data_IF_497858328993
#
_entry.id   IF_497858328993
#
_cell.length_a   1.000
_cell.length_b   1.000
_cell.length_c   1.000
_cell.angle_alpha   90.00
_cell.angle_beta   90.00
_cell.angle_gamma   90.00
#
_symmetry.space_group_name_H-M   'P 1'
#
loop_
_entity.id
_entity.type
_entity.pdbx_description
1 polymer ?
#
# COMPACT_ATOMS: atom_id res chain seq x y z
N UNK A 1 27.69 8.75 -16.30
CA UNK A 1 26.35 8.68 -15.61
C UNK A 1 25.52 8.67 -16.89
N UNK A 2 24.45 7.35 -16.47
CA UNK A 2 23.22 7.11 -17.51
C UNK A 2 22.57 8.75 -18.27
N UNK A 3 22.24 8.51 -19.48
CA UNK A 3 21.43 9.66 -19.80
C UNK A 3 20.15 9.63 -19.76
N UNK A 4 19.82 11.10 -19.50
CA UNK A 4 18.14 11.02 -19.44
C UNK A 4 17.02 9.99 -20.42
N UNK A 5 17.34 10.07 -21.31
CA UNK A 5 16.60 9.01 -22.51
C UNK A 5 16.99 7.35 -21.95
N UNK A 6 18.52 6.93 -21.29
CA UNK A 6 18.15 5.92 -20.90
C UNK A 6 17.97 5.55 -19.35
N UNK A 7 17.40 6.95 -18.43
CA UNK A 7 16.90 6.49 -17.40
C UNK A 7 15.58 6.18 -17.30
N UNK A 8 14.95 6.92 -19.02
CA UNK A 8 13.29 6.87 -18.78
C UNK A 8 13.48 5.11 -19.42
N UNK A 9 14.45 4.81 -20.61
CA UNK A 9 13.83 3.65 -20.89
C UNK A 9 14.14 2.82 -19.45
N UNK A 10 14.66 2.93 -18.76
CA UNK A 10 14.84 1.81 -17.51
C UNK A 10 13.86 1.89 -16.60
N UNK A 11 13.22 3.33 -16.44
CA UNK A 11 12.07 3.03 -15.66
C UNK A 11 10.73 2.47 -16.33
N UNK A 12 10.26 2.66 -17.92
CA UNK A 12 9.30 2.18 -18.86
C UNK A 12 9.23 0.14 -18.71
N UNK A 13 10.78 -0.02 -18.22
CA UNK A 13 11.65 -1.69 -18.66
C UNK A 13 11.01 -2.21 -17.22
N UNK A 14 11.26 -1.37 -15.88
CA UNK A 14 10.58 -2.19 -14.70
C UNK A 14 9.15 -1.79 -14.87
N UNK A 15 8.34 -1.03 -15.24
CA UNK A 15 7.33 -1.27 -15.60
C UNK A 15 6.71 -2.14 -16.20
N UNK A 16 7.06 -2.15 -17.04
CA UNK A 16 6.36 -3.42 -17.92
C UNK A 16 6.85 -4.59 -16.81
N UNK A 17 8.04 -5.11 -16.92
CA UNK A 17 7.88 -6.13 -15.89
C UNK A 17 7.25 -6.18 -14.59
N UNK A 18 6.94 -5.09 -14.17
CA UNK A 18 6.14 -5.59 -12.76
C UNK A 18 4.54 -5.47 -13.14
N UNK A 19 3.99 -4.93 -14.14
CA UNK A 19 2.96 -5.55 -14.85
C UNK A 19 2.54 -7.22 -14.94
N UNK A 20 4.32 -7.70 -15.68
CA UNK A 20 4.38 -8.85 -15.99
C UNK A 20 4.10 -10.27 -15.11
N UNK A 21 4.41 -9.88 -13.78
CA UNK A 21 4.94 -9.89 -12.44
C UNK A 21 3.49 -9.84 -11.96
N UNK A 22 2.54 -9.35 -12.83
CA UNK A 22 1.10 -9.32 -12.02
C UNK A 22 1.10 -7.92 -10.71
N UNK A 23 1.39 -7.11 -10.64
CA UNK A 23 1.72 -5.76 -10.01
C UNK A 23 0.62 -5.00 -10.56
N UNK A 24 -0.34 -4.49 -9.72
CA UNK A 24 -1.53 -4.30 -10.21
C UNK A 24 -1.37 -2.29 -10.39
N UNK A 25 -0.29 -1.76 -9.50
CA UNK A 25 0.16 -0.33 -9.18
C UNK A 25 1.92 -0.34 -9.04
N UNK A 26 2.63 0.50 -9.90
CA UNK A 26 3.68 0.67 -9.77
C UNK A 26 4.12 2.37 -9.59
N UNK A 27 4.74 2.79 -8.35
CA UNK A 27 5.63 4.47 -8.69
C UNK A 27 6.84 4.44 -8.24
N UNK A 28 7.19 5.50 -8.44
CA UNK A 28 8.75 5.57 -7.98
C UNK A 28 8.98 7.25 -6.95
N UNK A 29 9.45 6.74 -5.91
CA UNK A 29 9.96 8.41 -5.64
C UNK A 29 11.34 8.21 -5.23
N UNK A 30 11.46 9.63 -5.20
CA UNK A 30 13.28 10.31 -4.89
C UNK A 30 13.13 9.59 -3.11
N UNK A 31 14.41 9.38 -2.80
CA UNK A 31 14.30 9.26 -1.52
C UNK A 31 14.34 10.66 -0.82
N UNK A 32 14.88 11.91 -1.56
CA UNK A 32 15.00 13.08 -0.79
C UNK A 32 13.73 13.26 -0.36
N UNK A 33 12.13 13.14 -0.51
CA UNK A 33 10.99 13.44 -0.18
C UNK A 33 11.03 12.93 1.10
N UNK A 34 11.93 12.03 1.74
CA UNK A 34 11.60 11.70 2.55
C UNK A 34 12.40 12.85 3.52
N UNK A 35 13.34 13.47 3.59
CA UNK A 35 14.02 14.46 4.30
C UNK A 35 13.26 15.94 3.82
N UNK A 36 12.56 15.78 2.94
CA UNK A 36 11.86 17.50 2.57
C UNK A 36 10.56 17.23 3.24
N UNK A 37 9.69 16.21 3.39
CA UNK A 37 8.28 16.05 4.12
C UNK A 37 8.43 15.67 5.62
N UNK A 38 9.31 15.10 6.04
CA UNK A 38 10.21 15.11 7.20
C UNK A 38 8.59 14.36 8.15
N UNK A 39 7.95 13.68 7.89
CA UNK A 39 6.54 12.65 8.27
C UNK A 39 7.16 11.73 9.16
N UNK A 40 8.38 11.21 9.32
CA UNK A 40 9.08 9.66 9.87
C UNK A 40 9.86 10.09 10.56
N UNK A 41 10.36 9.71 11.69
CA UNK A 41 12.29 9.77 11.47
C UNK A 41 13.03 9.47 11.27
N UNK A 42 14.06 10.21 10.97
CA UNK A 42 14.75 10.05 10.26
C UNK A 42 15.73 8.84 9.82
N UNK A 43 15.91 8.05 11.12
CA UNK A 43 16.32 6.79 11.05
C UNK A 43 15.52 5.73 10.98
N UNK A 44 14.53 5.84 9.65
CA UNK A 44 13.53 4.90 9.03
C UNK A 44 14.04 5.84 7.71
N UNK A 45 14.84 6.57 7.17
CA UNK A 45 15.05 7.26 5.70
C UNK A 45 15.64 5.98 5.00
N UNK A 46 15.32 5.66 4.20
CA UNK A 46 15.88 4.99 3.10
C UNK A 46 17.18 5.48 2.99
N UNK A 47 17.60 6.51 2.76
CA UNK A 47 19.05 7.22 2.77
C UNK A 47 19.97 6.52 3.99
N UNK A 48 19.22 6.48 5.00
CA UNK A 48 19.80 6.41 6.38
C UNK A 48 20.16 4.95 6.45
N UNK A 49 19.28 4.06 6.52
CA UNK A 49 19.62 2.85 6.01
C UNK A 49 20.60 2.32 5.21
N UNK A 50 20.32 2.88 3.97
CA UNK A 50 21.24 2.57 2.99
C UNK A 50 21.73 4.00 2.07
N UNK A 51 22.88 4.64 2.66
CA UNK A 51 23.19 5.76 1.95
C UNK A 51 23.66 6.27 0.16
N UNK A 52 23.46 5.04 -0.51
CA UNK A 52 23.56 4.81 -1.56
C UNK A 52 22.15 5.22 -2.10
N UNK A 53 21.16 4.97 -1.29
CA UNK A 53 20.04 5.28 -1.72
C UNK A 53 19.77 6.16 -2.87
N UNK A 54 19.01 6.53 -4.02
CA UNK A 54 18.13 7.61 -4.89
C UNK A 54 16.90 7.47 -5.65
N UNK A 55 16.29 6.26 -5.24
CA UNK A 55 14.82 6.05 -5.66
C UNK A 55 14.35 4.70 -5.07
N UNK A 56 13.32 5.21 -4.59
CA UNK A 56 12.38 3.65 -3.90
C UNK A 56 11.27 3.51 -5.32
N UNK A 57 11.01 2.27 -5.40
CA UNK A 57 10.31 1.81 -6.34
C UNK A 57 9.03 0.65 -5.45
N UNK A 58 7.44 1.37 -5.50
CA UNK A 58 6.62 0.63 -4.65
C UNK A 58 5.40 -0.02 -5.31
N UNK A 59 5.67 -1.34 -5.45
CA UNK A 59 4.63 -2.10 -6.10
C UNK A 59 3.55 -2.62 -5.07
N UNK A 60 2.66 -2.50 -5.66
CA UNK A 60 0.83 -3.27 -5.21
C UNK A 60 0.02 -3.97 -5.70
N UNK A 61 -0.32 -4.70 -5.45
CA UNK A 61 -0.78 -6.11 -5.37
C UNK A 61 -2.45 -5.42 -5.12
N UNK A 62 -3.72 -5.61 -5.82
CA UNK A 62 -5.34 -5.74 -5.48
C UNK A 62 -5.32 -6.74 -4.25
N UNK A 63 -6.17 -6.57 -3.27
CA UNK A 63 -7.19 -7.25 -2.37
C UNK A 63 -8.51 -7.28 -2.71
N UNK A 64 -8.94 -8.07 -3.22
CA UNK A 64 -10.20 -8.21 -3.99
C UNK A 64 -11.63 -8.01 -2.76
N UNK A 65 -12.05 -7.20 -3.04
CA UNK A 65 -13.51 -6.90 -2.10
C UNK A 65 -13.93 -7.78 -1.86
N UNK A 66 -14.52 -8.97 -2.14
CA UNK A 66 -15.56 -10.24 -1.67
C UNK A 66 -14.61 -10.57 -0.57
N UNK A 67 -13.10 -10.69 -0.94
CA UNK A 67 -12.48 -11.75 -0.19
C UNK A 67 -12.44 -11.13 1.17
N UNK A 68 -12.19 -9.90 1.20
CA UNK A 68 -11.74 -9.10 2.22
C UNK A 68 -12.96 -9.36 3.20
N UNK A 69 -14.38 -8.83 2.83
CA UNK A 69 -15.32 -8.73 3.00
C UNK A 69 -16.06 -9.66 4.03
N UNK A 70 -14.97 -11.20 4.08
CA UNK A 70 -15.15 -12.09 4.93
C UNK A 70 -14.30 -12.03 6.20
N UNK A 71 -13.65 -10.88 6.39
CA UNK A 71 -12.58 -10.88 7.33
C UNK A 71 -13.16 -10.35 8.46
N UNK A 72 -12.89 -10.76 9.88
CA UNK A 72 -11.34 -12.20 9.88
C UNK A 72 -12.23 -13.10 9.90
N UNK A 73 -11.47 -13.78 8.29
CA UNK A 73 -11.45 -15.45 7.99
C UNK A 73 -10.40 -15.90 7.47
N UNK A 74 -10.57 -17.35 7.45
CA UNK A 74 -9.35 -18.21 6.57
C UNK A 74 -9.21 -17.89 5.28
N UNK A 75 -10.61 -17.13 4.60
CA UNK A 75 -10.40 -17.00 3.25
C UNK A 75 -9.81 -15.26 3.13
N UNK A 76 -9.85 -14.68 3.44
CA UNK A 76 -9.11 -13.07 3.98
C UNK A 76 -7.46 -13.48 4.05
N UNK A 77 -7.10 -14.78 5.23
CA UNK A 77 -6.14 -14.96 5.25
C UNK A 77 -5.43 -15.71 3.98
N UNK A 78 -5.65 -16.61 3.73
CA UNK A 78 -5.26 -17.18 2.57
C UNK A 78 -5.15 -16.24 1.16
N UNK A 79 -5.85 -14.95 0.96
CA UNK A 79 -5.58 -13.87 0.03
C UNK A 79 -4.18 -13.48 0.50
N UNK A 80 -4.11 -12.95 1.79
CA UNK A 80 -3.21 -12.15 2.15
C UNK A 80 -2.36 -12.67 1.78
N UNK A 81 -1.73 -14.04 2.73
CA UNK A 81 -0.58 -14.98 2.35
C UNK A 81 -0.10 -14.86 0.79
N UNK A 82 -1.66 -15.16 -0.33
CA UNK A 82 -0.69 -15.34 -1.65
C UNK A 82 -0.05 -13.83 -1.67
N UNK A 83 -0.59 -12.68 -1.65
CA UNK A 83 -0.90 -11.71 -2.39
C UNK A 83 0.73 -11.25 -1.45
N UNK A 84 0.86 -11.52 -0.63
CA UNK A 84 2.22 -11.35 0.68
C UNK A 84 3.77 -12.47 -0.48
N UNK A 85 3.11 -13.48 -0.54
CA UNK A 85 4.35 -14.02 -1.76
C UNK A 85 4.46 -13.84 -3.02
N UNK A 86 3.48 -13.11 -3.77
CA UNK A 86 3.49 -12.15 -5.07
C UNK A 86 4.31 -10.94 -4.78
N UNK A 87 4.21 -10.05 -3.74
CA UNK A 87 5.15 -9.34 -3.43
C UNK A 87 6.50 -9.28 -3.30
N UNK A 88 6.81 -10.13 -1.77
CA UNK A 88 8.53 -10.86 -2.01
C UNK A 88 9.19 -11.09 -3.71
N UNK A 89 8.41 -12.35 -4.22
CA UNK A 89 8.80 -12.62 -5.78
C UNK A 89 9.23 -11.53 -5.88
N UNK A 90 7.89 -10.67 -6.95
CA UNK A 90 8.09 -9.60 -7.48
C UNK A 90 9.10 -8.34 -6.98
N UNK A 91 9.02 -8.20 -5.78
CA UNK A 91 10.25 -7.55 -5.38
C UNK A 91 11.50 -7.60 -5.39
N UNK A 92 11.96 -9.08 -5.18
CA UNK A 92 13.11 -9.40 -5.78
C UNK A 92 13.72 -9.63 -6.67
N UNK A 93 12.76 -9.99 -7.83
CA UNK A 93 12.48 -10.19 -9.63
C UNK A 93 13.37 -8.64 -9.84
N UNK A 94 12.69 -7.68 -9.59
CA UNK A 94 13.13 -6.31 -9.45
C UNK A 94 14.31 -5.84 -8.73
N UNK A 95 14.44 -6.27 -7.96
CA UNK A 95 15.93 -5.70 -7.48
C UNK A 95 17.28 -6.48 -7.79
N UNK A 96 16.61 -8.13 -8.46
CA UNK A 96 17.51 -8.86 -9.09
C UNK A 96 17.81 -8.20 -10.55
N UNK A 97 16.79 -8.15 -11.52
CA UNK A 97 16.63 -6.89 -12.76
C UNK A 97 18.06 -6.10 -12.64
N UNK A 98 17.46 -4.85 -11.24
CA UNK A 98 18.18 -4.09 -11.61
C UNK A 98 20.11 -4.28 -11.34
N UNK A 99 20.20 -5.24 -10.62
CA UNK A 99 21.58 -5.74 -9.81
C UNK A 99 22.20 -6.36 -11.45
N UNK A 100 21.70 -7.01 -11.95
CA UNK A 100 22.14 -7.35 -13.73
C UNK A 100 21.99 -6.55 -14.23
N UNK A 101 22.02 -5.38 -14.01
CA UNK A 101 22.06 -4.29 -15.21
C UNK A 101 23.03 -3.50 -14.71
N UNK A 102 23.60 -3.54 -13.29
CA UNK A 102 24.59 -2.65 -13.10
C UNK A 102 24.22 -1.53 -11.91
N UNK A 103 22.84 -1.54 -11.08
CA UNK A 103 22.55 -0.82 -9.85
C UNK A 103 22.50 -2.12 -9.01
N UNK A 104 23.36 -0.97 -8.04
CA UNK A 104 22.31 -2.02 -6.81
C UNK A 104 21.39 -1.69 -5.94
N UNK A 105 20.49 -2.54 -6.27
CA UNK A 105 19.34 -2.39 -5.06
C UNK A 105 19.04 -3.76 -4.41
N UNK A 106 18.31 -3.70 -3.93
CA UNK A 106 17.52 -4.22 -2.72
C UNK A 106 16.09 -4.30 -2.44
N UNK A 107 15.55 -5.04 -1.46
CA UNK A 107 14.27 -4.54 -1.55
C UNK A 107 13.53 -5.14 0.51
N UNK A 108 12.59 -3.85 0.77
CA UNK A 108 12.08 -4.15 2.32
C UNK A 108 11.20 -5.13 1.69
N UNK A 109 11.10 -6.43 2.58
CA UNK A 109 9.87 -7.34 2.50
C UNK A 109 8.42 -6.77 3.33
N UNK A 110 7.74 -7.39 2.53
CA UNK A 110 6.29 -6.54 3.14
C UNK A 110 5.90 -6.18 3.82
N UNK A 111 6.58 -7.37 4.87
CA UNK A 111 6.12 -7.34 6.15
C UNK A 111 7.42 -6.92 7.12
N UNK A 112 8.19 -5.77 7.64
CA UNK A 112 8.82 -5.15 7.93
C UNK A 112 9.13 -5.34 9.27
N UNK A 113 8.69 -6.27 10.28
CA UNK A 113 8.55 -6.20 11.11
C UNK A 113 8.47 -7.81 11.54
N UNK A 114 8.69 -8.90 10.75
CA UNK A 114 9.10 -10.20 10.34
C UNK A 114 7.41 -10.92 11.06
N UNK A 115 7.20 -10.97 12.53
CA UNK A 115 6.12 -11.43 13.03
C UNK A 115 5.51 -10.55 14.01
N UNK A 116 4.19 -10.57 13.89
CA UNK A 116 2.83 -9.87 14.53
C UNK A 116 3.10 -9.92 15.95
N UNK A 117 3.87 -10.71 16.96
CA UNK A 117 4.32 -10.86 18.14
C UNK A 117 5.49 -9.89 18.06
N UNK A 118 6.11 -8.90 17.49
CA UNK A 118 6.88 -8.24 17.33
C UNK A 118 6.14 -6.68 18.07
N UNK A 119 5.87 -6.56 16.99
CA UNK A 119 4.83 -5.80 16.92
C UNK A 119 3.96 -5.46 18.62
N UNK A 120 3.53 -6.28 18.99
CA UNK A 120 2.59 -6.55 20.25
C UNK A 120 3.93 -5.77 21.23
N UNK A 121 4.92 -6.20 21.20
CA UNK A 121 5.90 -5.41 21.93
C UNK A 121 6.34 -3.99 21.99
N UNK A 122 6.81 -4.16 20.79
CA UNK A 122 6.88 -2.88 19.86
C UNK A 122 6.42 -2.21 18.27
N UNK A 123 5.38 -1.41 18.38
CA UNK A 123 4.42 -1.36 17.08
C UNK A 123 5.48 -0.65 16.06
N UNK A 124 6.64 -0.62 15.54
CA UNK A 124 7.60 -0.71 14.68
C UNK A 124 7.72 -1.26 14.14
N UNK A 125 7.99 -0.98 12.24
CA UNK A 125 8.53 -1.62 11.30
C UNK A 125 9.63 -1.25 10.88
N UNK A 126 10.58 -1.32 10.31
CA UNK A 126 11.82 -0.87 9.82
C UNK A 126 11.43 0.16 8.25
N UNK A 127 10.34 -0.19 8.24
CA UNK A 127 10.15 1.08 6.93
C UNK A 127 8.48 0.66 6.56
N UNK A 128 8.59 1.92 6.28
CA UNK A 128 6.82 2.33 6.13
C UNK A 128 6.49 2.33 4.56
N UNK A 129 6.52 0.96 3.90
CA UNK A 129 5.61 0.95 2.62
C UNK A 129 4.46 1.91 1.87
N UNK A 130 3.83 2.44 3.51
CA UNK A 130 2.81 3.23 3.19
C UNK A 130 2.81 4.97 3.04
N UNK A 131 4.23 5.30 3.27
CA UNK A 131 4.72 6.42 3.48
C UNK A 131 5.37 6.64 2.34
N UNK A 132 6.28 5.16 1.53
CA UNK A 132 7.04 4.88 0.42
C UNK A 132 6.16 5.20 -1.01
N UNK A 133 4.49 4.32 -0.55
CA UNK A 133 3.37 4.52 -1.66
C UNK A 133 2.72 5.59 -2.08
N UNK A 134 2.95 7.36 -0.56
CA UNK A 134 2.08 8.23 -0.94
C UNK A 134 3.63 8.98 -1.46
N UNK A 135 4.49 8.69 -1.07
CA UNK A 135 5.93 9.79 -1.61
C UNK A 135 6.00 9.32 -3.13
N UNK A 136 5.87 8.00 -3.84
CA UNK A 136 5.34 6.86 -5.04
C UNK A 136 4.54 7.97 -5.69
N UNK A 137 3.69 8.37 -5.23
CA UNK A 137 2.44 9.14 -6.10
C UNK A 137 1.04 7.93 -6.11
N UNK A 138 0.88 6.58 -5.60
CA UNK A 138 -0.21 5.96 -5.47
C UNK A 138 -1.38 6.23 -5.01
N UNK A 139 -1.03 7.25 -4.04
CA UNK A 139 -2.12 7.69 -3.47
C UNK A 139 -2.05 8.28 -1.85
N UNK A 140 -2.88 8.49 -1.34
CA UNK A 140 -2.96 9.47 0.28
C UNK A 140 -3.48 8.64 1.12
N UNK A 141 -2.52 8.88 2.26
CA UNK A 141 -2.95 7.98 3.63
C UNK A 141 -4.36 8.90 4.01
N UNK A 142 -5.23 7.59 4.61
CA UNK A 142 -6.35 7.65 5.14
C UNK A 142 -6.09 7.85 6.68
N UNK A 143 -7.29 8.13 7.56
CA UNK A 143 -7.40 7.66 8.52
C UNK A 143 -7.18 6.75 9.38
N UNK A 144 -7.47 5.52 8.65
CA UNK A 144 -6.99 4.14 8.90
C UNK A 144 -5.52 3.67 9.23
N UNK A 145 -4.41 4.62 8.96
CA UNK A 145 -3.02 4.86 8.53
C UNK A 145 -2.88 3.54 7.26
N UNK A 146 -3.70 3.55 5.94
CA UNK A 146 -3.72 2.29 5.25
C UNK A 146 -3.08 3.52 4.09
N UNK A 147 -2.47 3.46 3.22
CA UNK A 147 -2.53 4.00 1.83
C UNK A 147 -4.13 3.61 1.13
N UNK A 148 -4.60 4.94 0.86
CA UNK A 148 -5.60 4.71 -0.23
C UNK A 148 -5.24 5.13 -1.85
N UNK A 149 -5.61 4.18 -2.60
CA UNK A 149 -5.70 4.34 -4.44
C UNK A 149 -6.87 5.17 -4.85
N UNK A 150 -7.28 5.85 -5.96
CA UNK A 150 -8.15 5.91 -6.43
C UNK A 150 -9.12 4.80 -6.92
N UNK A 151 -7.84 3.50 -7.42
CA UNK A 151 -8.51 2.76 -8.09
C UNK A 151 -8.99 1.38 -7.02
N UNK A 152 -8.32 0.98 -5.94
CA UNK A 152 -8.46 0.15 -5.29
C UNK A 152 -9.01 0.06 -3.13
N UNK A 153 -9.01 1.91 -3.51
CA UNK A 153 -8.89 2.32 -1.59
C UNK A 153 -7.95 1.47 -1.29
N UNK A 154 -8.07 1.40 -0.24
CA UNK A 154 -7.45 0.61 0.75
C UNK A 154 -7.26 -0.80 0.82
N UNK A 155 -7.29 -1.26 -0.35
CA UNK A 155 -7.41 -2.61 -0.68
C UNK A 155 -6.21 -3.07 -1.52
N UNK A 156 -5.32 -2.93 -0.81
CA UNK A 156 -3.95 -3.15 -1.88
C UNK A 156 -2.86 -3.45 -0.42
N UNK A 157 -2.07 -4.68 -1.16
CA UNK A 157 -0.85 -4.63 -0.48
C UNK A 157 0.19 -4.14 -0.98
N UNK A 158 1.55 -3.66 -0.11
CA UNK A 158 2.44 -2.75 -1.05
C UNK A 158 4.25 -3.44 -0.50
N UNK A 159 5.21 -3.69 -1.16
CA UNK A 159 6.18 -3.88 -1.23
C UNK A 159 7.08 -2.80 -1.51
N UNK A 160 8.61 -2.58 -1.08
CA UNK A 160 9.34 -1.62 -1.74
C UNK A 160 10.49 -1.85 -2.45
N UNK A 161 11.35 -1.47 -3.48
CA UNK A 161 12.32 -1.60 -3.73
C UNK A 161 13.46 -0.72 -3.48
N UNK A 162 14.46 -1.13 -3.25
CA UNK A 162 15.71 0.71 -3.15
C UNK A 162 16.60 0.52 -4.16
N UNK A 163 17.13 1.44 -5.03
CA UNK A 163 18.11 1.11 -5.59
C UNK A 163 18.97 2.59 -5.76
N UNK A 164 20.33 2.87 -6.40
CA UNK A 164 20.78 3.29 -7.02
C UNK A 164 20.70 4.37 -8.35
N UNK A 165 19.99 3.67 -8.80
CA UNK A 165 19.50 3.90 -10.10
C UNK A 165 18.51 4.93 -10.09
N UNK A 166 19.27 6.30 -10.45
CA UNK A 166 17.96 7.09 -10.10
C UNK A 166 17.00 7.97 -11.28
N UNK A 167 15.73 7.50 -11.18
CA UNK A 167 14.67 7.44 -11.99
C UNK A 167 13.72 8.75 -11.43
N UNK A 168 13.06 9.38 -12.78
CA UNK A 168 12.20 11.05 -12.48
C UNK A 168 11.24 9.84 -11.56
N UNK A 169 10.95 10.98 -10.13
CA UNK A 169 9.57 10.08 -9.42
C UNK A 169 8.40 10.91 -10.03
N UNK A 170 7.56 9.53 -9.62
CA UNK A 170 5.98 10.03 -10.27
C UNK A 170 5.60 11.29 -9.39
N UNK A 171 4.41 11.87 -9.91
CA UNK A 171 4.20 12.98 -9.10
C UNK A 171 3.36 12.57 -8.28
N UNK A 172 3.16 13.30 -6.92
CA UNK A 172 2.32 13.00 -5.76
C UNK A 172 0.96 13.67 -5.91
N UNK A 173 -0.28 12.55 -5.57
CA UNK A 173 -1.38 12.98 -5.39
C UNK A 173 -2.01 14.50 -4.26
N UNK A 174 -1.94 15.63 -4.73
CA UNK A 174 -2.49 16.70 -3.79
C UNK A 174 -3.58 16.86 -3.33
N UNK A 175 -4.54 16.16 -4.03
CA UNK A 175 -5.95 15.46 -2.98
C UNK A 175 -6.27 14.49 -2.44
N UNK A 176 -6.66 15.31 -0.95
CA UNK A 176 -6.15 13.82 -0.18
C UNK A 176 -7.79 13.25 -0.34
N UNK A 177 -7.61 11.52 -0.51
CA UNK A 177 -8.60 10.82 -1.05
C UNK A 177 -9.67 10.26 0.06
N UNK A 178 -9.24 10.20 1.32
CA UNK A 178 -9.96 10.22 2.33
C UNK A 178 -10.95 11.15 2.59
N UNK A 179 -12.48 10.89 2.62
CA UNK A 179 -13.30 11.53 3.47
C UNK A 179 -13.96 11.79 4.29
N UNK A 180 -13.02 11.11 5.55
CA UNK A 180 -13.23 11.66 6.61
C UNK A 180 -14.85 11.12 7.54
N UNK A 181 -15.00 9.69 6.28
CA UNK A 181 -16.60 9.20 6.80
C UNK A 181 -16.62 8.63 8.22
N UNK A 182 -15.90 7.91 8.80
CA UNK A 182 -15.57 8.03 10.19
C UNK A 182 -15.95 5.92 10.61
N UNK A 183 -15.65 5.37 9.00
CA UNK A 183 -16.76 4.07 9.27
C UNK A 183 -15.50 3.05 9.52
N UNK A 184 -14.28 3.18 9.20
CA UNK A 184 -12.68 2.73 10.15
C UNK A 184 -12.90 2.17 11.54
N UNK A 185 -13.26 3.83 11.93
CA UNK A 185 -13.21 3.91 13.28
C UNK A 185 -14.31 3.14 13.99
N UNK A 186 -15.80 3.37 13.43
CA UNK A 186 -16.90 3.01 13.82
C UNK A 186 -16.94 1.47 13.77
N UNK A 187 -16.28 0.70 12.96
CA UNK A 187 -16.25 -0.82 12.43
C UNK A 187 -15.00 -1.52 13.18
N UNK A 188 -14.07 -0.63 13.92
CA UNK A 188 -12.80 -1.26 14.43
C UNK A 188 -13.44 -2.34 14.98
N UNK A 189 -13.18 -3.63 15.85
CA UNK A 189 -12.86 -4.30 16.69
C UNK A 189 -12.73 -4.24 18.25
N UNK A 190 -11.40 -2.90 18.15
CA UNK A 190 -10.51 -2.99 19.05
C UNK A 190 -10.87 -1.41 19.57
N UNK A 191 -11.79 -0.21 18.89
CA UNK A 191 -11.99 0.60 19.08
C UNK A 191 -10.80 1.70 19.42
N UNK A 192 -9.70 1.30 18.17
CA UNK A 192 -8.29 1.39 18.20
C UNK A 192 -8.29 2.87 17.46
N UNK A 193 -8.97 3.69 17.43
CA UNK A 193 -8.91 4.79 16.37
C UNK A 193 -9.56 5.82 17.37
N UNK A 194 -9.16 7.00 17.39
CA UNK A 194 -9.50 8.10 18.07
C UNK A 194 -9.21 9.55 16.99
N UNK A 195 -10.61 9.91 16.90
CA UNK A 195 -10.95 10.94 15.71
C UNK A 195 -10.94 12.40 16.68
N UNK A 196 -9.78 13.26 16.36
CA UNK A 196 -9.54 14.39 16.40
C UNK A 196 -10.08 15.33 15.52
N UNK A 197 -10.95 16.26 15.44
CA UNK A 197 -11.82 17.49 14.65
C UNK A 197 -10.67 18.08 14.11
N UNK A 198 -10.35 18.00 12.71
CA UNK A 198 -9.53 18.82 12.05
C UNK A 198 -8.22 17.86 11.63
N UNK A 199 -7.81 16.77 12.57
CA UNK A 199 -6.58 15.66 11.62
C UNK A 199 -6.91 14.89 10.63
N UNK A 200 -6.13 14.94 9.87
CA UNK A 200 -6.12 14.52 8.28
C UNK A 200 -5.82 12.68 8.77
N UNK A 201 -5.46 12.36 9.66
CA UNK A 201 -4.96 11.26 9.99
C UNK A 201 -5.40 10.96 11.43
N UNK A 202 -6.25 9.57 12.04
CA UNK A 202 -6.88 9.37 12.89
C UNK A 202 -6.08 9.01 14.33
N UNK A 203 -5.60 9.23 15.46
CA UNK A 203 -5.07 8.78 16.37
C UNK A 203 -5.23 7.30 16.55
N UNK A 204 -4.36 6.64 16.83
CA UNK A 204 -4.63 4.68 16.48
C UNK A 204 -3.39 4.35 18.23
N UNK A 205 -4.41 3.49 18.16
CA UNK A 205 -3.70 2.70 19.47
C UNK A 205 -3.20 1.14 18.90
N UNK A 206 -1.96 1.39 18.19
CA UNK A 206 -1.53 0.52 17.76
C UNK A 206 -1.24 -0.79 18.44
N UNK A 207 -0.78 -0.97 19.96
CA UNK A 207 -0.87 -2.09 20.78
C UNK A 207 -2.14 -2.72 21.12
N UNK A 208 -3.38 -1.86 20.89
CA UNK A 208 -5.12 -2.94 20.75
C UNK A 208 -4.94 -3.17 19.80
N UNK A 209 -4.14 -2.69 18.34
CA UNK A 209 -4.84 -3.37 16.71
C UNK A 209 -4.01 -4.81 16.81
N UNK A 210 -2.41 -4.32 16.88
CA UNK A 210 -1.53 -5.58 17.29
C UNK A 210 -2.08 -6.72 18.23
N UNK A 211 -2.18 -6.46 19.51
CA UNK A 211 -2.90 -7.33 20.20
C UNK A 211 -3.86 -8.24 19.52
N UNK A 212 -5.03 -7.39 18.91
CA UNK A 212 -6.09 -8.43 18.37
C UNK A 212 -5.60 -9.18 17.25
N UNK A 213 -4.51 -8.55 16.37
CA UNK A 213 -3.90 -9.37 15.35
C UNK A 213 -3.02 -10.74 15.89
N UNK A 214 -2.33 -10.57 16.78
CA UNK A 214 -1.97 -11.34 17.41
C UNK A 214 -3.17 -12.73 17.93
N UNK A 215 -4.35 -12.41 18.47
CA UNK A 215 -5.34 -13.00 18.70
C UNK A 215 -5.88 -13.94 17.42
N UNK A 216 -6.36 -13.26 16.41
CA UNK A 216 -6.20 -13.80 15.20
C UNK A 216 -5.38 -14.71 14.72
N UNK A 217 -4.23 -14.15 14.39
CA UNK A 217 -2.89 -15.15 14.15
C UNK A 217 -3.57 -16.93 15.22
N UNK A 218 -3.48 -16.69 15.94
CA UNK A 218 -3.45 -18.14 17.27
C UNK A 218 -4.93 -18.66 16.73
N UNK A 219 -5.29 -18.07 16.34
CA UNK A 219 -6.75 -18.22 15.67
C UNK A 219 -7.23 -18.79 13.96
N UNK A 220 -6.26 -19.03 13.33
CA UNK A 220 -5.70 -18.95 12.06
C UNK A 220 -6.61 -17.82 10.93
N UNK A 221 -6.76 -16.94 12.00
CA UNK A 221 -7.81 -15.70 10.79
C UNK A 221 -6.98 -14.59 10.93
N UNK A 222 -5.61 -14.68 10.65
CA UNK A 222 -4.73 -13.61 10.72
C UNK A 222 -5.07 -13.01 9.01
N UNK A 223 -4.59 -11.87 8.55
CA UNK A 223 -5.19 -10.27 9.83
C UNK A 223 -6.04 -9.88 9.77
N UNK A 224 -6.81 -8.92 10.82
CA UNK A 224 -8.22 -8.30 10.86
C UNK A 224 -7.99 -7.81 9.39
N UNK A 225 -8.43 -7.09 8.91
CA UNK A 225 -8.60 -6.30 7.68
C UNK A 225 -9.94 -5.03 7.28
N UNK A 226 -10.81 -5.36 8.40
CA UNK A 226 -12.19 -4.69 8.66
C UNK A 226 -11.86 -3.10 8.53
N UNK A 227 -10.77 -1.95 8.92
CA UNK A 227 -10.90 -1.11 8.62
C UNK A 227 -10.55 -1.14 7.17
N UNK A 228 -10.24 -1.80 6.49
CA UNK A 228 -9.69 -2.02 5.21
C UNK A 228 -10.79 -2.05 4.19
N UNK A 229 -11.78 -3.50 4.91
CA UNK A 229 -13.09 -4.23 4.11
C UNK A 229 -14.04 -2.62 4.10
N UNK A 230 -14.36 -2.08 4.72
CA UNK A 230 -15.72 -1.06 5.28
C UNK A 230 -15.14 0.02 4.84
N UNK A 231 -13.93 0.56 3.71
CA UNK A 231 -13.86 1.54 3.61
C UNK A 231 -14.61 1.83 1.72
N UNK A 232 -15.12 3.25 1.76
CA UNK A 232 -15.80 3.02 0.28
C UNK A 232 -15.19 3.58 -0.33
N UNK A 233 -14.09 3.99 -0.31
CA UNK A 233 -13.04 4.59 -1.35
C UNK A 233 -12.43 3.20 -2.47
N UNK A 234 -12.33 3.58 -3.78
CA UNK A 234 -11.46 2.92 -4.62
C UNK A 234 -13.17 2.27 -5.46
N UNK A 235 -12.70 2.43 -6.91
CA UNK A 235 -13.04 2.14 -8.39
C UNK A 235 -13.21 1.05 -8.00
N UNK A 236 -12.79 -0.49 -7.57
CA UNK A 236 -12.70 -2.02 -7.73
C UNK A 236 -14.67 -2.58 -7.26
N UNK A 237 -15.07 -1.18 -5.97
CA UNK A 237 -16.53 -1.44 -5.61
C UNK A 237 -17.31 -1.58 -6.93
N UNK A 238 -17.02 -0.47 -8.02
CA UNK A 238 -17.76 -0.72 -8.94
C UNK A 238 -18.22 -2.63 -9.66
N UNK A 239 -17.02 -2.73 -9.63
CA UNK A 239 -17.15 -4.57 -10.09
C UNK A 239 -17.89 -5.11 -9.38
N UNK A 240 -17.68 -5.00 -8.32
CA UNK A 240 -19.07 -5.77 -7.18
C UNK A 240 -20.17 -5.10 -7.47
N UNK A 241 -20.26 -4.72 -7.39
CA UNK A 241 -22.22 -3.70 -7.58
C UNK A 241 -21.82 -2.78 -6.02
N UNK A 242 -21.11 -2.30 -5.56
CA UNK A 242 -20.99 -1.88 -4.41
C UNK A 242 -20.90 -0.26 -5.03
N UNK A 243 -21.04 0.47 -4.30
CA UNK A 243 -20.98 2.48 -4.67
C UNK A 243 -19.48 2.63 -4.14
N UNK A 244 -18.99 3.27 -4.94
CA UNK A 244 -17.52 4.09 -4.47
C UNK A 244 -18.32 5.34 -4.37
N UNK A 245 -16.92 6.43 -3.67
CA UNK A 245 -17.79 7.38 -3.16
C UNK A 245 -16.11 8.05 -3.74
N UNK A 246 -16.55 9.01 -4.25
CA UNK A 246 -14.93 9.90 -4.35
C UNK A 246 -14.51 10.75 -3.50
N UNK A 247 -13.27 11.86 -3.36
CA UNK A 247 -13.13 12.82 -2.48
C UNK A 247 -14.03 14.30 -2.54
N UNK A 248 -14.73 14.22 -3.27
CA UNK A 248 -15.76 15.49 -3.19
C UNK A 248 -16.76 14.76 -2.40
N UNK A 249 -17.18 13.65 -1.92
CA UNK A 249 -17.91 13.11 -1.66
C UNK A 249 -19.14 12.60 -2.58
N UNK A 250 -18.97 12.27 -3.67
CA UNK A 250 -19.96 11.99 -4.85
C UNK A 250 -20.12 10.66 -4.79
N UNK A 251 -21.66 9.94 -4.33
CA UNK A 251 -21.48 8.28 -4.42
C UNK A 251 -21.88 8.03 -5.90
N UNK A 252 -20.62 6.67 -6.23
CA UNK A 252 -20.63 6.36 -7.74
C UNK A 252 -21.32 4.92 -7.82
N UNK A 253 -22.52 5.01 -7.84
CA UNK A 253 -23.03 3.16 -8.31
C UNK A 253 -23.26 2.95 -9.40
N UNK A 254 -22.86 1.68 -9.55
CA UNK A 254 -23.37 1.21 -11.03
C UNK A 254 -24.42 -0.11 -10.25
N UNK A 255 -25.88 0.58 -11.88
CA UNK A 255 -26.93 -0.22 -11.13
C UNK A 255 -26.33 -1.35 -11.89
N UNK A 256 -26.95 -2.52 -11.66
CA UNK A 256 -26.85 -4.12 -12.25
C UNK A 256 -27.99 -4.33 -12.87
N UNK A 257 -27.29 -3.78 -14.48
CA UNK A 257 -29.01 -3.86 -15.48
C UNK A 257 -28.18 -3.79 -17.03
N UNK A 258 -26.75 -3.03 -17.65
CA UNK A 258 -26.18 -2.99 -18.87
C UNK A 258 -25.33 -4.03 -18.75
N UNK A 259 -25.66 -5.18 -19.30
CA UNK A 259 -24.73 -5.80 -20.26
C UNK A 259 -24.44 -5.63 -21.40
N UNK A 260 -23.16 -4.79 -21.56
CA UNK A 260 -22.61 -4.47 -22.90
C UNK A 260 -22.50 -5.80 -22.96
N UNK A 261 -22.70 -6.36 -23.80
CA UNK A 261 -22.00 -7.20 -24.95
C UNK A 261 -21.18 -7.18 -25.46
N UNK A 262 -19.62 -8.13 -24.67
CA UNK A 262 -18.93 -7.87 -25.72
C UNK A 262 -19.41 -8.47 -27.05
N UNK A 263 -19.39 -8.06 -27.94
CA UNK A 263 -19.65 -8.44 -29.25
C UNK A 263 -17.81 -9.22 -29.51
N UNK A 264 -17.86 -10.31 -30.29
CA UNK A 264 -17.02 -11.57 -30.10
C UNK A 264 -15.97 -11.00 -31.38
#
# INVERSE_FOLDING_TARGET
MMDAATKSDLKKRIKREAIKLGMNLIGFASVERWSEFAEIDPAYYPQTIWPWSKTVIVLAVQIYLPMIETTPSVVYSELYNTTNRMLDESAYRIANFLNRHGFRAHFFPRDCYGDISVLVKKPEAAFSHVIAGKYAGLGTIGMNHTLLTSEYGPRIRLVSVITDAEMKPDPLINKNLCIQCGLCAKNCPMQAFTFTSGEEIAEMDQFKCAAYHQKLKNEFRYPCGVCTAVCPIGDDRKLYGRCSVSPDGIKHCQTFGSKNAVED
#
